data_IF_366382983677
#
_entry.id   IF_366382983677
#
_cell.length_a   1.000
_cell.length_b   1.000
_cell.length_c   1.000
_cell.angle_alpha   90.00
_cell.angle_beta   90.00
_cell.angle_gamma   90.00
#
_symmetry.space_group_name_H-M   'P 1'
#
loop_
_entity.id
_entity.type
_entity.pdbx_description
1 polymer ?
#
# COMPACT_ATOMS: atom_id res chain seq x y z
N UNK A 1 69.82 23.50 -17.54
CA UNK A 1 68.79 23.69 -18.03
C UNK A 1 68.60 22.80 -18.45
N UNK A 2 67.39 21.37 -18.33
CA UNK A 2 66.93 20.16 -18.76
C UNK A 2 65.35 19.91 -17.58
N UNK A 3 64.25 19.80 -18.07
CA UNK A 3 63.24 19.37 -18.17
C UNK A 3 62.91 18.61 -16.41
N UNK A 4 61.56 19.36 -16.05
CA UNK A 4 60.18 18.96 -16.02
C UNK A 4 60.27 17.93 -15.48
N UNK A 5 59.44 17.63 -14.02
CA UNK A 5 58.09 17.44 -13.32
C UNK A 5 57.77 15.84 -13.94
N UNK A 6 58.22 15.03 -13.17
CA UNK A 6 57.30 13.64 -13.09
C UNK A 6 56.22 13.76 -11.45
N UNK A 7 54.86 13.33 -12.00
CA UNK A 7 53.83 12.58 -11.37
C UNK A 7 53.66 12.97 -10.19
N UNK A 8 52.92 14.03 -10.49
CA UNK A 8 51.66 13.67 -9.13
C UNK A 8 50.38 12.37 -10.03
N UNK A 9 49.14 12.11 -9.06
CA UNK A 9 48.43 11.97 -9.57
C UNK A 9 48.70 10.18 -9.24
N UNK A 10 48.27 9.54 -8.51
CA UNK A 10 47.92 8.06 -7.92
C UNK A 10 47.42 7.68 -7.00
N UNK A 11 46.12 9.06 -6.73
CA UNK A 11 45.36 8.50 -5.65
C UNK A 11 43.90 8.89 -5.59
N UNK A 12 43.41 8.48 -6.61
CA UNK A 12 41.99 9.16 -6.91
C UNK A 12 40.95 8.04 -7.52
N UNK A 13 41.39 6.20 -7.44
CA UNK A 13 40.60 5.69 -8.07
C UNK A 13 40.00 4.88 -6.89
N UNK A 14 39.42 5.55 -6.03
CA UNK A 14 38.63 4.41 -4.43
C UNK A 14 37.67 5.22 -4.18
N UNK A 15 36.77 6.30 -4.77
CA UNK A 15 35.18 7.02 -4.71
C UNK A 15 34.65 7.12 -5.49
N UNK A 16 34.19 6.18 -6.36
CA UNK A 16 32.85 5.90 -7.08
C UNK A 16 32.20 4.52 -6.72
N UNK A 17 32.60 4.02 -5.51
CA UNK A 17 30.90 2.91 -5.07
C UNK A 17 30.31 3.93 -4.81
N UNK A 18 29.42 4.72 -6.26
CA UNK A 18 28.26 5.19 -5.54
C UNK A 18 27.50 4.21 -4.93
N UNK A 19 26.92 4.44 -3.76
CA UNK A 19 26.17 3.94 -2.91
C UNK A 19 24.81 4.72 -3.42
N UNK A 20 24.40 3.82 -4.34
CA UNK A 20 22.83 3.57 -4.92
C UNK A 20 22.37 2.79 -3.74
N UNK A 21 21.81 3.83 -2.59
CA UNK A 21 20.64 3.15 -1.47
C UNK A 21 19.74 2.63 -2.12
N UNK A 22 19.44 1.48 -2.39
CA UNK A 22 18.17 0.51 -2.72
C UNK A 22 17.05 1.31 -2.07
N UNK A 23 16.75 2.02 -3.39
CA UNK A 23 15.32 2.90 -3.21
C UNK A 23 14.20 1.83 -2.39
N UNK A 24 13.75 1.46 -1.43
CA UNK A 24 12.64 1.45 -0.77
C UNK A 24 11.77 1.79 -1.85
N UNK A 25 11.15 0.17 -2.49
CA UNK A 25 10.21 0.20 -3.49
C UNK A 25 9.05 0.01 -3.23
N UNK A 26 8.84 0.00 -1.60
CA UNK A 26 7.39 -1.07 -1.14
C UNK A 26 6.46 -0.18 -1.00
N UNK A 27 5.27 -0.38 -1.50
CA UNK A 27 3.80 0.35 -1.47
C UNK A 27 3.17 -0.33 -1.12
N UNK A 28 1.77 0.15 -0.32
CA UNK A 28 1.09 0.16 0.69
C UNK A 28 -0.37 0.82 0.41
N UNK A 29 -1.46 0.34 1.19
CA UNK A 29 -2.38 1.20 0.41
C UNK A 29 -2.31 2.21 1.56
N UNK A 30 -2.64 3.48 1.16
CA UNK A 30 -2.34 4.74 1.80
C UNK A 30 -4.09 5.22 2.06
N UNK A 31 -4.97 4.94 1.21
CA UNK A 31 -6.30 5.12 1.35
C UNK A 31 -7.16 3.60 0.80
N UNK A 32 -8.22 3.65 1.79
CA UNK A 32 -8.87 2.59 1.26
C UNK A 32 -10.34 2.49 0.72
N UNK A 33 -10.54 4.26 0.99
CA UNK A 33 -12.24 4.92 0.72
C UNK A 33 -11.56 6.45 0.07
N UNK A 34 -11.44 6.27 -0.83
CA UNK A 34 -10.73 7.68 -1.99
C UNK A 34 -12.46 8.14 -2.45
N UNK A 35 -12.47 8.97 -2.14
CA UNK A 35 -13.46 9.77 -2.85
C UNK A 35 -13.15 11.26 -4.05
N UNK A 36 -13.38 10.56 -4.83
CA UNK A 36 -12.55 11.83 -6.19
C UNK A 36 -13.45 12.80 -5.69
N UNK A 37 -13.60 14.14 -5.94
CA UNK A 37 -13.99 16.07 -6.28
C UNK A 37 -14.73 15.91 -7.45
N UNK A 38 -13.84 15.28 -8.32
CA UNK A 38 -14.98 15.01 -9.68
C UNK A 38 -15.30 13.61 -9.89
N UNK A 39 -16.26 13.03 -10.12
CA UNK A 39 -16.25 12.01 -10.34
C UNK A 39 -16.07 11.07 -12.08
N UNK A 40 -16.27 12.55 -13.11
CA UNK A 40 -16.40 12.11 -14.48
C UNK A 40 -14.82 12.62 -14.66
N UNK A 41 -13.31 13.03 -13.43
CA UNK A 41 -12.95 13.45 -13.78
C UNK A 41 -11.55 12.69 -12.54
N UNK A 42 -11.30 11.54 -12.88
CA UNK A 42 -10.78 10.87 -11.87
C UNK A 42 -9.33 10.82 -11.96
N UNK A 43 -8.68 11.08 -10.49
CA UNK A 43 -7.14 11.45 -10.64
C UNK A 43 -6.68 11.21 -8.85
N UNK A 44 -5.97 10.69 -8.51
CA UNK A 44 -5.38 9.96 -7.35
C UNK A 44 -4.74 11.17 -6.46
N UNK A 45 -4.33 12.38 -6.75
CA UNK A 45 -3.55 13.57 -6.26
C UNK A 45 -4.37 14.15 -5.15
N UNK A 46 -3.70 14.72 -4.60
CA UNK A 46 -4.58 15.61 -3.08
C UNK A 46 -5.36 16.20 -3.68
N UNK A 47 -5.13 16.78 -4.99
CA UNK A 47 -6.35 17.91 -5.09
C UNK A 47 -7.47 16.96 -6.06
N UNK A 48 -7.39 15.63 -6.33
CA UNK A 48 -8.59 14.99 -6.87
C UNK A 48 -9.79 14.33 -6.16
N UNK A 49 -9.48 14.38 -4.70
CA UNK A 49 -10.35 13.85 -3.94
C UNK A 49 -9.62 13.88 -2.21
N UNK A 50 -9.97 13.05 -1.64
CA UNK A 50 -9.78 12.45 -0.26
C UNK A 50 -10.28 11.42 -0.25
N UNK A 51 -9.59 11.33 1.25
CA UNK A 51 -9.96 9.75 2.23
C UNK A 51 -10.71 9.93 2.98
N UNK A 52 -11.74 9.02 3.36
CA UNK A 52 -12.48 8.66 3.92
C UNK A 52 -12.64 7.52 4.89
N UNK A 53 -11.64 6.35 4.72
CA UNK A 53 -11.42 5.45 5.50
C UNK A 53 -9.97 5.03 5.05
N UNK A 54 -9.53 4.23 5.54
CA UNK A 54 -7.89 3.91 6.23
C UNK A 54 -7.68 2.23 6.74
N UNK A 55 -6.91 1.96 6.03
CA UNK A 55 -6.42 1.00 6.81
C UNK A 55 -6.00 0.80 8.44
N UNK A 56 -5.79 -0.06 9.02
CA UNK A 56 -5.66 -0.57 10.25
C UNK A 56 -4.90 0.49 10.70
N UNK A 57 -4.87 1.46 11.90
CA UNK A 57 -3.68 2.28 12.69
C UNK A 57 -2.69 2.95 11.79
N UNK A 58 -3.57 2.96 11.03
CA UNK A 58 -2.51 4.54 9.63
C UNK A 58 -2.71 5.97 10.58
N UNK A 59 -1.26 6.22 10.32
CA UNK A 59 -0.71 7.30 10.85
C UNK A 59 -1.75 8.46 10.04
N UNK A 60 -1.78 9.44 10.64
CA UNK A 60 -2.56 11.08 9.93
C UNK A 60 -1.41 11.78 10.21
N UNK A 61 -1.66 12.88 8.76
CA UNK A 61 -0.51 14.05 9.10
C UNK A 61 0.65 13.44 8.10
N UNK A 62 0.69 12.39 7.56
CA UNK A 62 2.00 11.86 7.15
C UNK A 62 1.75 12.49 5.19
N UNK A 63 3.09 12.72 5.16
CA UNK A 63 3.01 13.16 3.39
C UNK A 63 2.47 11.42 2.79
N UNK A 64 2.04 11.92 1.42
CA UNK A 64 1.45 10.78 0.38
C UNK A 64 2.81 10.26 0.16
N UNK A 65 3.43 8.74 0.39
CA UNK A 65 4.51 8.19 0.29
C UNK A 65 5.22 7.90 1.13
N UNK A 66 5.32 8.41 1.71
CA UNK A 66 6.50 8.99 2.73
C UNK A 66 6.35 7.74 3.84
N UNK A 67 5.65 6.48 3.94
CA UNK A 67 5.67 6.00 4.84
C UNK A 67 6.40 4.68 4.76
N UNK A 68 7.61 4.22 4.14
CA UNK A 68 8.75 3.52 3.71
C UNK A 68 9.54 3.63 4.81
N UNK A 69 9.99 5.14 5.25
CA UNK A 69 10.93 5.47 5.98
C UNK A 69 10.23 5.27 7.34
N UNK A 70 8.96 5.29 7.97
CA UNK A 70 8.55 5.09 9.02
C UNK A 70 9.14 4.02 10.00
N UNK A 71 8.73 4.24 11.80
CA UNK A 71 8.88 3.13 12.52
C UNK A 71 7.98 3.00 13.12
N UNK A 72 7.02 1.43 13.10
CA UNK A 72 7.45 0.53 12.21
C UNK A 72 6.70 1.14 10.13
N UNK A 73 7.15 0.90 9.10
CA UNK A 73 6.76 1.19 7.85
C UNK A 73 5.31 0.80 7.89
N UNK A 74 5.05 1.48 6.84
CA UNK A 74 3.57 1.23 6.13
C UNK A 74 3.58 -0.33 5.10
N UNK A 75 4.51 -0.67 4.46
CA UNK A 75 4.89 -1.81 3.75
C UNK A 75 4.88 -3.38 4.86
N UNK A 76 4.32 -4.19 4.64
CA UNK A 76 4.26 -5.59 4.91
C UNK A 76 4.48 -6.38 4.31
N UNK A 77 6.02 -7.03 4.02
CA UNK A 77 6.60 -8.26 3.18
C UNK A 77 6.08 -9.55 3.69
N UNK A 78 5.21 -9.94 3.06
CA UNK A 78 4.88 -11.47 3.68
C UNK A 78 6.17 -12.57 3.68
N UNK A 79 6.47 -13.37 4.27
CA UNK A 79 7.50 -14.54 4.28
C UNK A 79 6.36 -15.39 3.85
N UNK A 80 6.37 -15.79 2.61
CA UNK A 80 5.70 -17.08 2.15
C UNK A 80 4.09 -17.26 2.48
N UNK A 81 3.45 -18.13 2.34
CA UNK A 81 2.19 -18.59 2.44
C UNK A 81 1.19 -18.83 3.78
N UNK A 82 2.47 -19.04 4.81
CA UNK A 82 1.99 -19.66 6.22
C UNK A 82 2.22 -18.05 6.91
N UNK A 83 2.69 -17.18 6.27
CA UNK A 83 2.79 -15.16 6.60
C UNK A 83 1.47 -14.67 7.23
N UNK A 84 1.45 -14.16 8.44
CA UNK A 84 -0.26 -13.32 8.64
C UNK A 84 -0.52 -12.98 7.35
N UNK A 85 -1.78 -12.85 7.40
CA UNK A 85 -2.01 -11.98 6.11
C UNK A 85 -2.24 -10.34 6.19
N UNK A 86 -2.32 -10.18 7.95
CA UNK A 86 -2.24 -8.48 8.32
C UNK A 86 -0.64 -8.45 9.03
N UNK A 87 -0.26 -7.48 8.96
CA UNK A 87 0.70 -7.41 9.73
C UNK A 87 0.37 -7.52 11.48
N UNK A 88 1.25 -7.88 11.59
CA UNK A 88 0.95 -7.69 13.63
C UNK A 88 2.35 -7.29 14.26
N UNK A 89 3.24 -6.36 13.33
CA UNK A 89 4.38 -5.98 13.86
C UNK A 89 5.56 -6.84 14.72
N UNK A 90 5.38 -8.23 14.07
CA UNK A 90 6.30 -9.33 14.43
C UNK A 90 7.14 -10.17 13.27
N UNK A 91 6.21 -10.17 12.68
CA UNK A 91 6.43 -11.69 11.69
C UNK A 91 6.42 -10.85 10.05
N UNK A 92 7.22 -11.38 9.00
CA UNK A 92 7.59 -10.68 8.05
C UNK A 92 8.88 -10.09 7.45
N UNK A 93 8.96 -10.35 6.34
CA UNK A 93 10.55 -9.85 5.74
C UNK A 93 10.79 -8.20 5.88
N UNK A 94 9.58 -7.22 5.98
CA UNK A 94 9.03 -6.29 6.72
C UNK A 94 8.32 -6.52 7.27
N UNK A 95 8.51 -6.19 8.56
CA UNK A 95 7.45 -6.66 9.70
C UNK A 95 6.31 -5.64 9.34
N UNK A 96 6.63 -4.17 9.04
CA UNK A 96 5.23 -3.25 8.64
C UNK A 96 5.01 -2.80 9.86
N UNK A 97 3.64 -1.82 10.06
CA UNK A 97 3.16 -1.73 11.34
C UNK A 97 1.98 -2.75 11.79
N UNK A 98 1.66 -3.08 12.91
CA UNK A 98 0.86 -3.62 13.21
C UNK A 98 -1.10 -3.53 12.80
N UNK A 99 -1.54 -3.72 12.11
CA UNK A 99 -2.38 -4.39 11.37
C UNK A 99 -3.65 -5.34 11.81
N UNK A 100 -3.05 -6.09 13.24
CA UNK A 100 -4.30 -6.77 13.63
C UNK A 100 -5.32 -6.46 13.94
N UNK A 101 -6.19 -6.99 13.78
CA UNK A 101 -7.64 -6.38 14.40
C UNK A 101 -8.06 -5.93 15.82
N UNK A 102 -8.54 -4.80 16.16
CA UNK A 102 -8.38 -4.67 17.80
C UNK A 102 -9.72 -5.15 18.10
N UNK A 103 -9.78 -5.33 19.19
CA UNK A 103 -11.22 -5.66 20.28
C UNK A 103 -11.36 -4.08 21.37
N UNK A 104 -12.40 -3.69 20.88
CA UNK A 104 -13.36 -3.98 19.43
C UNK A 104 -12.78 -2.72 18.32
N UNK A 105 -13.03 -3.33 17.29
CA UNK A 105 -12.33 -3.07 16.13
C UNK A 105 -12.12 -1.46 15.71
N UNK A 106 -13.02 -0.73 16.44
CA UNK A 106 -12.97 1.08 16.48
C UNK A 106 -11.34 1.37 16.94
N UNK A 107 -11.35 0.64 18.15
CA UNK A 107 -9.48 0.87 18.75
C UNK A 107 -8.65 0.81 17.84
N UNK A 108 -9.00 0.36 16.16
CA UNK A 108 -7.54 0.93 15.35
C UNK A 108 -7.66 1.99 14.66
N UNK A 109 -9.24 3.02 15.14
CA UNK A 109 -9.39 3.80 14.14
C UNK A 109 -9.59 5.38 15.22
N UNK A 110 -9.41 6.19 14.53
CA UNK A 110 -9.70 7.48 14.49
C UNK A 110 -8.66 7.97 15.74
N UNK A 111 -8.58 9.21 16.18
CA UNK A 111 -7.79 9.89 16.97
C UNK A 111 -6.80 10.34 16.66
N UNK A 112 -5.35 9.52 16.76
CA UNK A 112 -4.18 9.34 16.07
C UNK A 112 -4.72 8.62 14.81
N UNK A 113 -5.33 7.85 14.12
CA UNK A 113 -5.26 7.20 13.77
C UNK A 113 -6.43 7.70 12.47
N UNK A 114 -6.71 7.45 10.68
CA UNK A 114 -7.28 7.42 10.23
C UNK A 114 -8.79 6.30 10.25
N UNK A 115 -9.66 7.11 10.54
CA UNK A 115 -11.10 6.74 10.01
C UNK A 115 -11.29 4.96 9.33
N UNK A 116 -12.16 4.63 10.35
CA UNK A 116 -12.45 3.34 9.49
C UNK A 116 -13.58 3.86 8.40
N UNK A 117 -13.60 2.73 7.16
CA UNK A 117 -14.29 2.42 5.67
C UNK A 117 -15.78 2.18 6.28
N UNK A 118 -16.67 3.15 6.04
CA UNK A 118 -18.02 2.61 6.42
C UNK A 118 -18.78 2.67 4.78
N UNK A 119 -19.60 1.89 4.24
CA UNK A 119 -19.81 1.67 3.31
C UNK A 119 -21.38 0.75 3.32
N UNK A 120 -22.12 1.03 1.93
CA UNK A 120 -22.97 0.17 1.71
C UNK A 120 -22.69 -0.89 1.02
N UNK A 121 -23.67 -1.96 0.46
CA UNK A 121 -23.32 -3.46 -0.49
C UNK A 121 -23.78 -2.30 -1.81
N UNK A 122 -22.75 -2.78 -2.61
CA UNK A 122 -22.85 -2.34 -4.36
C UNK A 122 -22.04 -0.91 -4.60
N UNK A 123 -21.58 -0.17 -3.10
CA UNK A 123 -21.19 1.15 -3.36
C UNK A 123 -19.97 1.10 -3.80
N UNK A 124 -19.51 2.29 -4.57
CA UNK A 124 -17.77 1.84 -5.23
C UNK A 124 -16.78 2.38 -4.21
N UNK A 125 -15.91 1.27 -3.41
CA UNK A 125 -14.95 1.75 -3.03
C UNK A 125 -13.62 1.80 -4.15
N UNK A 126 -12.55 3.07 -3.84
CA UNK A 126 -11.60 3.27 -4.32
C UNK A 126 -10.55 3.44 -3.38
N UNK A 127 -10.03 2.18 -3.92
CA UNK A 127 -8.31 2.36 -2.74
C UNK A 127 -7.24 3.39 -3.53
N UNK A 128 -6.44 4.19 -2.80
CA UNK A 128 -5.03 4.76 -3.55
C UNK A 128 -3.41 4.33 -2.77
N UNK A 129 -2.57 4.51 -3.79
CA UNK A 129 -1.18 3.87 -3.28
C UNK A 129 -0.04 4.38 -4.03
N UNK A 130 0.86 4.72 -3.13
CA UNK A 130 2.24 5.58 -4.23
C UNK A 130 2.36 4.24 -4.72
N UNK A 131 3.50 4.73 -6.11
CA UNK A 131 3.84 3.83 -7.03
C UNK A 131 5.04 2.86 -7.08
N UNK A 132 5.94 4.01 -5.92
CA UNK A 132 7.22 3.38 -5.67
C UNK A 132 8.25 2.85 -6.60
N UNK A 133 8.22 4.07 -7.58
CA UNK A 133 8.98 3.83 -8.67
C UNK A 133 8.90 2.71 -9.63
N UNK A 134 7.75 2.03 -9.50
CA UNK A 134 7.04 0.88 -9.75
C UNK A 134 5.92 0.95 -11.30
N UNK A 135 6.19 2.33 -11.55
CA UNK A 135 4.92 2.96 -12.37
C UNK A 135 5.31 3.62 -13.59
N UNK A 136 6.57 3.79 -13.42
CA UNK A 136 7.50 3.80 -15.14
C UNK A 136 7.10 3.51 -16.27
N UNK A 137 6.99 4.09 -16.91
CA UNK A 137 6.58 4.37 -18.66
C UNK A 137 6.92 3.46 -19.68
N UNK A 138 8.76 3.28 -19.08
CA UNK A 138 9.13 1.92 -19.80
C UNK A 138 9.09 0.01 -19.30
N UNK A 139 8.34 0.54 -18.11
CA UNK A 139 8.46 -0.96 -17.67
C UNK A 139 6.81 -1.64 -18.01
N UNK A 140 6.90 -2.81 -17.89
CA UNK A 140 5.60 -3.78 -18.65
C UNK A 140 4.22 -3.62 -17.32
N UNK A 141 3.44 -3.37 -18.29
CA UNK A 141 2.48 -3.10 -17.12
C UNK A 141 1.33 -4.63 -16.89
N UNK A 142 2.25 -5.11 -16.75
CA UNK A 142 1.87 -6.78 -15.95
C UNK A 142 1.61 -6.69 -14.09
N UNK A 143 1.75 -5.67 -13.47
CA UNK A 143 1.65 -5.86 -12.19
C UNK A 143 0.54 -5.60 -11.71
N UNK A 144 0.06 -6.01 -10.73
CA UNK A 144 -1.53 -6.62 -9.90
C UNK A 144 -1.52 -5.92 -8.94
N UNK A 145 -2.41 -5.24 -8.33
CA UNK A 145 -3.18 -5.42 -7.17
C UNK A 145 -4.19 -6.22 -7.07
N UNK A 146 -3.83 -7.23 -5.84
CA UNK A 146 -5.29 -8.28 -5.52
C UNK A 146 -6.04 -7.22 -4.34
N UNK A 147 -7.29 -7.64 -4.61
CA UNK A 147 -8.29 -6.87 -3.06
C UNK A 147 -8.88 -8.55 -2.73
N UNK A 148 -8.47 -8.71 -1.63
CA UNK A 148 -9.53 -9.86 -0.91
C UNK A 148 -10.10 -9.29 0.07
N UNK A 149 -11.34 -9.71 0.18
CA UNK A 149 -12.82 -9.18 1.47
C UNK A 149 -13.60 -10.70 1.71
N UNK A 150 -13.39 -9.99 3.07
CA UNK A 150 -13.52 -11.53 3.46
C UNK A 150 -15.27 -11.91 3.63
N UNK A 151 -15.14 -13.10 3.93
CA UNK A 151 -17.10 -13.64 3.15
C UNK A 151 -17.35 -13.75 4.76
N UNK A 152 -16.79 -13.64 5.81
CA UNK A 152 -17.28 -14.21 7.07
C UNK A 152 -17.03 -12.73 8.03
N UNK A 153 -17.86 -11.47 8.81
CA UNK A 153 -18.03 -10.79 9.23
C UNK A 153 -17.38 -11.36 10.82
N UNK A 154 -16.86 -10.20 11.73
CA UNK A 154 -16.44 -10.37 12.98
C UNK A 154 -14.95 -11.58 13.06
N UNK A 155 -13.94 -11.72 11.81
CA UNK A 155 -13.25 -12.61 12.21
C UNK A 155 -11.91 -12.17 11.48
N UNK A 156 -10.78 -12.09 11.41
CA UNK A 156 -10.01 -12.21 10.47
C UNK A 156 -9.31 -13.65 10.54
N UNK A 157 -8.68 -13.93 8.92
CA UNK A 157 -8.61 -15.13 8.90
C UNK A 157 -6.97 -15.40 8.98
N UNK A 158 -6.90 -16.61 9.77
CA UNK A 158 -5.66 -16.54 10.13
C UNK A 158 -4.13 -16.55 9.37
N UNK A 159 -4.59 -17.55 8.40
CA UNK A 159 -2.83 -17.40 7.25
C UNK A 159 -3.39 -16.16 5.72
N UNK A 160 -2.38 -16.35 4.86
CA UNK A 160 -2.33 -16.05 3.74
C UNK A 160 -3.28 -16.68 2.62
N UNK A 161 -3.30 -17.61 3.02
CA UNK A 161 -4.06 -18.91 2.45
C UNK A 161 -5.15 -18.74 2.42
N UNK A 162 -5.56 -18.60 3.87
CA UNK A 162 -7.52 -18.80 4.15
C UNK A 162 -8.02 -16.94 3.61
N UNK A 163 -7.07 -15.97 3.58
CA UNK A 163 -7.27 -14.81 2.97
C UNK A 163 -7.49 -15.03 1.35
N UNK A 164 -6.77 -15.35 1.08
CA UNK A 164 -6.35 -15.54 -0.66
C UNK A 164 -7.91 -16.36 -1.45
N UNK A 165 -8.44 -17.58 -0.64
CA UNK A 165 -9.64 -17.76 -0.87
C UNK A 165 -10.94 -16.55 -0.82
N UNK A 166 -10.38 -15.95 -0.46
CA UNK A 166 -11.86 -14.42 -0.45
C UNK A 166 -11.21 -13.07 -1.68
N UNK A 167 -10.63 -14.01 -2.53
CA UNK A 167 -10.60 -13.23 -3.89
C UNK A 167 -11.38 -12.25 -4.64
N UNK A 168 -11.36 -11.06 -4.68
CA UNK A 168 -12.34 -10.32 -4.99
C UNK A 168 -12.27 -9.76 -6.85
N UNK A 169 -11.10 -8.94 -6.78
CA UNK A 169 -10.96 -8.53 -7.73
C UNK A 169 -9.26 -7.94 -7.84
N UNK A 170 -8.64 -8.24 -9.43
CA UNK A 170 -7.56 -7.16 -9.56
C UNK A 170 -7.82 -6.25 -10.22
N UNK A 171 -6.73 -5.18 -9.69
CA UNK A 171 -6.82 -3.76 -10.82
C UNK A 171 -5.24 -3.69 -11.17
N UNK A 172 -5.24 -2.83 -11.87
CA UNK A 172 -3.70 -2.61 -12.60
C UNK A 172 -3.03 -1.39 -11.77
N UNK A 173 -1.79 -2.22 -11.24
CA UNK A 173 -0.77 -1.65 -9.83
C UNK A 173 -0.56 0.16 -10.72
N UNK A 174 -0.53 0.04 -11.83
CA UNK A 174 0.04 1.55 -12.88
C UNK A 174 -0.83 2.33 -13.31
N UNK A 175 -2.27 2.21 -12.45
CA UNK A 175 -3.35 3.63 -12.83
C UNK A 175 -3.26 4.09 -11.87
N UNK A 176 -2.31 5.29 -12.46
CA UNK A 176 -1.40 6.63 -11.85
C UNK A 176 -2.00 7.74 -12.69
N UNK A 177 -1.97 8.39 -12.10
CA UNK A 177 -1.67 10.30 -12.33
C UNK A 177 -0.44 10.70 -13.14
N UNK A 178 -0.80 11.35 -13.80
CA UNK A 178 0.56 12.01 -14.80
C UNK A 178 1.67 12.63 -14.02
N UNK A 179 2.58 12.29 -14.14
CA UNK A 179 3.75 13.59 -12.87
C UNK A 179 5.21 12.68 -13.32
N UNK A 180 5.78 13.58 -12.81
CA UNK A 180 7.64 13.11 -13.03
C UNK A 180 7.93 12.50 -11.85
N UNK A 181 7.57 12.54 -10.10
CA UNK A 181 7.82 11.57 -9.70
C UNK A 181 7.60 10.54 -9.20
N UNK A 182 8.21 9.50 -9.76
CA UNK A 182 7.45 8.05 -9.90
C UNK A 182 7.51 7.56 -8.42
N UNK A 183 8.10 7.88 -7.74
CA UNK A 183 8.21 7.41 -6.41
C UNK A 183 7.14 7.53 -5.67
N UNK A 184 6.32 8.63 -5.42
CA UNK A 184 5.46 9.48 -4.87
C UNK A 184 3.93 9.42 -6.02
N UNK A 185 4.23 9.09 -7.08
CA UNK A 185 3.20 9.23 -7.53
C UNK A 185 1.93 8.35 -7.31
N UNK A 186 0.48 8.50 -7.16
CA UNK A 186 -0.66 8.17 -7.00
C UNK A 186 -1.51 7.82 -7.77
N UNK A 187 -1.29 6.11 -7.58
CA UNK A 187 -2.43 5.48 -8.24
C UNK A 187 -3.23 4.45 -7.46
N UNK A 188 -4.06 4.24 -8.24
CA UNK A 188 -5.64 3.66 -7.64
C UNK A 188 -6.42 2.48 -8.45
N UNK A 189 -7.37 2.29 -7.66
CA UNK A 189 -8.47 1.40 -8.38
C UNK A 189 -9.70 1.33 -7.78
N UNK A 190 -10.57 1.04 -8.31
CA UNK A 190 -12.23 1.02 -7.78
C UNK A 190 -12.64 -0.51 -7.91
N UNK A 191 -13.21 -0.48 -7.21
CA UNK A 191 -14.25 -2.05 -7.06
C UNK A 191 -15.59 -1.87 -6.07
N UNK A 192 -16.35 -2.91 -6.91
CA UNK A 192 -18.02 -2.60 -6.05
C UNK A 192 -17.94 -3.26 -4.48
N UNK A 193 -18.54 -2.64 -3.77
CA UNK A 193 -18.76 -3.33 -2.34
C UNK A 193 -19.62 -4.87 -2.92
N UNK A 194 -18.81 -6.14 -2.54
CA UNK A 194 -20.07 -7.17 -3.04
C UNK A 194 -21.04 -7.22 -1.91
N UNK A 195 -21.99 -8.08 -2.52
CA UNK A 195 -23.12 -8.56 -1.43
C UNK A 195 -23.07 -9.14 -0.18
N UNK A 196 -22.83 -8.78 1.01
CA UNK A 196 -22.69 -9.01 2.32
C UNK A 196 -24.02 -8.73 3.35
N UNK A 197 -23.88 -9.02 4.48
CA UNK A 197 -24.78 -8.26 5.21
C UNK A 197 -24.39 -7.58 6.55
N UNK A 198 -24.89 -6.50 7.03
CA UNK A 198 -24.37 -5.80 7.86
C UNK A 198 -23.51 -6.23 8.54
N UNK A 199 -22.01 -5.47 8.89
CA UNK A 199 -21.04 -6.06 9.66
C UNK A 199 -20.08 -5.34 9.60
N UNK A 200 -18.75 -5.79 9.73
CA UNK A 200 -16.84 -5.43 9.98
C UNK A 200 -16.84 -6.70 9.73
N UNK A 201 -15.88 -6.64 8.06
CA UNK A 201 -15.19 -7.38 7.15
C UNK A 201 -13.76 -7.07 7.25
N UNK A 202 -12.82 -7.64 6.82
CA UNK A 202 -11.65 -7.63 6.54
C UNK A 202 -11.71 -7.37 5.33
N UNK A 203 -10.65 -6.45 4.61
CA UNK A 203 -10.32 -6.12 3.29
C UNK A 203 -9.01 -6.13 3.51
N UNK A 204 -8.22 -6.85 2.17
CA UNK A 204 -7.12 -7.00 2.44
C UNK A 204 -6.11 -6.29 0.69
N UNK A 205 -5.66 -5.13 0.91
CA UNK A 205 -5.13 -4.73 -0.37
C UNK A 205 -3.50 -5.74 -0.21
N UNK A 206 -3.37 -6.55 -1.91
CA UNK A 206 -2.28 -7.46 -2.06
C UNK A 206 -1.88 -7.03 -3.20
N UNK A 207 -0.23 -7.05 -3.18
CA UNK A 207 0.25 -6.54 -4.17
C UNK A 207 1.67 -7.61 -4.59
N UNK A 208 2.10 -8.03 -5.42
CA UNK A 208 3.27 -8.57 -6.19
C UNK A 208 4.10 -7.17 -6.65
N UNK A 209 5.34 -8.08 -6.14
CA UNK A 209 6.49 -6.73 -6.83
C UNK A 209 7.19 -7.22 -7.71
N UNK A 210 7.88 -8.45 -7.46
CA UNK A 210 8.24 -9.36 -7.78
C UNK A 210 7.95 -10.83 -7.59
N UNK A 211 8.31 -12.17 -8.12
CA UNK A 211 7.41 -13.62 -8.23
C UNK A 211 8.05 -13.79 -6.46
N UNK A 212 6.92 -14.19 -5.87
CA UNK A 212 7.25 -14.60 -4.74
C UNK A 212 7.32 -13.51 -3.53
N UNK A 213 7.39 -12.11 -4.34
CA UNK A 213 7.14 -11.02 -3.27
C UNK A 213 5.97 -10.00 -2.80
N UNK A 214 5.32 -10.13 -1.60
CA UNK A 214 4.03 -9.62 -1.41
C UNK A 214 4.01 -8.34 -0.30
N UNK A 215 3.26 -7.66 -0.55
CA UNK A 215 2.44 -6.69 0.18
C UNK A 215 1.96 -6.15 0.58
N UNK A 216 1.15 -6.34 1.56
CA UNK A 216 -0.22 -6.20 2.08
C UNK A 216 -0.16 -5.27 3.15
N UNK A 217 -2.08 -4.34 2.81
CA UNK A 217 -2.18 -3.79 4.02
C UNK A 217 -3.43 -4.18 4.18
N UNK A 218 -4.16 -4.21 5.64
CA UNK A 218 -5.40 -4.38 5.82
C UNK A 218 -6.28 -3.48 6.54
N UNK A 219 -7.94 -3.30 5.94
CA UNK A 219 -8.75 -2.54 6.63
C UNK A 219 -9.76 -3.42 7.13
N UNK A 220 -10.71 -2.53 8.20
CA UNK A 220 -12.05 -3.32 8.55
C UNK A 220 -12.87 -2.13 7.91
N UNK A 221 -13.43 -2.95 7.07
CA UNK A 221 -14.50 -2.10 6.22
C UNK A 221 -16.16 -2.22 6.80
N UNK A 222 -16.46 -1.68 7.58
CA UNK A 222 -18.13 -1.49 7.87
C UNK A 222 -19.03 -1.75 6.88
N UNK A 223 -19.99 -2.82 6.98
CA UNK A 223 -21.42 -2.27 5.69
C UNK A 223 -22.37 -2.16 6.46
N UNK A 224 -23.15 -1.15 6.61
CA UNK A 224 -24.38 -0.79 6.80
C UNK A 224 -25.36 -1.34 5.94
N UNK A 225 -26.99 -1.07 6.79
CA UNK A 225 -28.12 -1.19 5.50
C UNK A 225 -27.84 -0.23 4.75
N UNK A 226 -29.04 -0.94 3.88
CA UNK A 226 -28.73 0.11 2.69
C UNK A 226 -30.15 0.63 2.47
#
# INVERSE_FOLDING_TARGET
>A
MLFKTSTCILLASLALFTYTSPADAHSWADCIDWVFNDPDKQGWGKDDGKCLGYARRYPLGQEFGSLDDANPGRHYQQDGDDAPPCSDGKHGKDVGSDETRADPPEKAYGGKYGAMTVTSVNDTLCIRWPAKNHAEDNEKNSLKVLINFANKEGRDPKTQAEVTETFLVDMPYKNCDKGKVPDRRPCGGCFKVPPRGPGIYLLQWRWMLNKGEWYTSCADIKIEES
#
